data_IF_620590697922
#
_entry.id   IF_620590697922
#
_cell.length_a   1.000
_cell.length_b   1.000
_cell.length_c   1.000
_cell.angle_alpha   90.00
_cell.angle_beta   90.00
_cell.angle_gamma   90.00
#
_symmetry.space_group_name_H-M   'P 1'
#
loop_
_entity.id
_entity.type
_entity.pdbx_description
1 polymer ?
#
# COMPACT_ATOMS: atom_id res chain seq x y z
N UNK A 1 -21.05 -86.43 -50.07
CA UNK A 1 -20.05 -85.90 -49.07
C UNK A 1 -20.76 -85.04 -48.30
N UNK A 2 -20.80 -84.78 -47.32
CA UNK A 2 -20.81 -84.03 -45.75
C UNK A 2 -22.58 -83.01 -45.94
N UNK A 3 -23.28 -83.63 -45.45
CA UNK A 3 -23.19 -82.70 -43.56
C UNK A 3 -23.75 -80.96 -43.90
N UNK A 4 -24.29 -80.88 -42.99
CA UNK A 4 -25.48 -81.13 -41.19
C UNK A 4 -25.32 -80.10 -40.52
N UNK A 5 -26.41 -79.81 -40.17
CA UNK A 5 -26.45 -79.14 -38.97
C UNK A 5 -26.50 -77.25 -38.46
N UNK A 6 -28.19 -76.85 -38.80
CA UNK A 6 -28.17 -76.12 -37.11
C UNK A 6 -27.59 -74.91 -36.48
N UNK A 7 -28.98 -73.70 -36.40
CA UNK A 7 -28.61 -73.00 -35.10
C UNK A 7 -28.14 -71.35 -35.44
N UNK A 8 -28.38 -70.47 -35.08
CA UNK A 8 -29.70 -69.87 -34.20
C UNK A 8 -29.56 -68.48 -34.07
N UNK A 9 -30.56 -67.67 -33.93
CA UNK A 9 -30.58 -67.00 -33.23
C UNK A 9 -30.06 -65.07 -33.65
N UNK A 10 -31.40 -64.34 -32.54
CA UNK A 10 -31.14 -62.85 -32.58
C UNK A 10 -31.59 -61.98 -33.43
N UNK A 11 -33.31 -61.57 -33.32
CA UNK A 11 -33.96 -60.82 -33.75
C UNK A 11 -33.22 -59.34 -33.34
N UNK A 12 -32.88 -58.20 -34.38
CA UNK A 12 -32.18 -57.00 -33.75
C UNK A 12 -33.37 -55.95 -33.51
N UNK A 13 -33.39 -56.00 -32.18
CA UNK A 13 -34.68 -54.84 -31.72
C UNK A 13 -33.83 -53.32 -31.58
N UNK A 14 -34.68 -52.36 -32.39
CA UNK A 14 -33.81 -51.31 -32.28
C UNK A 14 -33.53 -50.62 -30.95
N UNK A 15 -32.26 -50.24 -30.68
CA UNK A 15 -31.78 -50.08 -29.87
C UNK A 15 -32.23 -48.18 -30.30
N UNK A 16 -32.73 -47.10 -29.08
CA UNK A 16 -33.06 -46.09 -29.31
C UNK A 16 -31.55 -45.57 -28.70
N UNK A 17 -30.90 -44.57 -29.52
CA UNK A 17 -29.75 -44.45 -29.13
C UNK A 17 -30.39 -43.06 -27.34
N UNK A 18 -29.88 -42.88 -26.37
CA UNK A 18 -30.29 -41.97 -25.33
C UNK A 18 -30.17 -40.50 -26.04
N UNK A 19 -30.65 -39.80 -25.75
CA UNK A 19 -31.03 -37.85 -26.59
C UNK A 19 -29.65 -37.90 -25.68
N UNK A 20 -28.80 -37.65 -26.58
CA UNK A 20 -27.71 -35.90 -25.89
C UNK A 20 -28.42 -34.67 -24.94
N UNK A 21 -28.22 -35.21 -23.91
CA UNK A 21 -28.89 -34.43 -22.85
C UNK A 21 -27.83 -32.79 -22.91
N UNK A 22 -28.03 -32.08 -24.00
CA UNK A 22 -27.45 -31.02 -24.01
C UNK A 22 -26.96 -30.43 -22.82
N UNK A 23 -25.82 -30.16 -22.80
CA UNK A 23 -25.03 -29.48 -21.55
C UNK A 23 -25.80 -27.86 -21.35
N UNK A 24 -26.64 -27.83 -20.59
CA UNK A 24 -26.46 -26.52 -20.08
C UNK A 24 -24.85 -25.29 -20.47
N UNK A 25 -24.88 -24.34 -20.46
CA UNK A 25 -24.01 -23.72 -20.12
C UNK A 25 -24.16 -23.17 -19.07
N UNK A 26 -22.90 -23.51 -18.32
CA UNK A 26 -22.84 -23.26 -16.87
C UNK A 26 -22.21 -21.98 -17.45
N UNK A 27 -23.22 -21.31 -16.42
CA UNK A 27 -22.71 -20.00 -16.79
C UNK A 27 -21.57 -19.32 -15.76
N UNK A 28 -20.98 -18.63 -16.46
CA UNK A 28 -19.28 -18.20 -16.03
C UNK A 28 -19.78 -17.27 -14.91
N UNK A 29 -19.14 -18.41 -13.67
CA UNK A 29 -19.23 -17.55 -12.11
C UNK A 29 -18.40 -15.99 -12.31
N UNK A 30 -19.23 -14.89 -11.61
CA UNK A 30 -19.06 -13.32 -11.72
C UNK A 30 -17.16 -13.50 -11.74
N UNK A 31 -16.47 -12.42 -11.98
CA UNK A 31 -15.58 -12.67 -11.74
C UNK A 31 -15.11 -12.83 -10.66
N UNK A 32 -14.12 -12.95 -9.93
CA UNK A 32 -13.71 -12.63 -8.20
C UNK A 32 -13.80 -11.29 -7.58
N UNK A 33 -14.69 -10.62 -6.65
CA UNK A 33 -14.23 -9.18 -6.14
C UNK A 33 -12.75 -9.18 -6.31
N UNK A 34 -12.56 -7.56 -7.12
CA UNK A 34 -11.14 -7.09 -7.14
C UNK A 34 -10.70 -6.40 -5.43
N UNK A 35 -9.64 -7.13 -5.09
CA UNK A 35 -9.12 -6.20 -3.41
C UNK A 35 -8.64 -5.53 -3.36
N UNK A 36 -8.90 -4.29 -3.35
CA UNK A 36 -7.73 -2.63 -2.59
C UNK A 36 -7.67 -3.32 -1.62
N UNK A 37 -5.86 -2.37 -0.97
CA UNK A 37 -5.55 -1.84 0.29
C UNK A 37 -4.30 -0.67 -0.28
N UNK A 38 -5.11 0.08 0.91
CA UNK A 38 -5.21 1.24 0.86
C UNK A 38 -4.03 1.62 2.59
N UNK A 39 -3.15 2.49 2.36
CA UNK A 39 -2.26 2.80 3.25
C UNK A 39 -2.00 4.39 3.47
N UNK A 40 -2.55 4.19 4.86
CA UNK A 40 -2.55 5.95 5.09
C UNK A 40 -0.63 6.48 5.47
N UNK A 41 -0.72 7.98 4.90
CA UNK A 41 0.44 8.26 5.56
C UNK A 41 0.71 8.41 6.76
N UNK A 42 2.16 8.93 7.78
CA UNK A 42 2.09 8.91 9.28
C UNK A 42 3.44 8.95 9.66
N UNK A 43 4.85 9.23 8.56
CA UNK A 43 6.26 9.59 9.00
C UNK A 43 6.27 8.24 9.68
N UNK A 44 7.19 8.32 10.73
CA UNK A 44 7.11 7.15 12.07
C UNK A 44 6.05 6.23 12.22
N UNK A 45 4.64 6.75 12.28
CA UNK A 45 3.43 5.78 12.52
C UNK A 45 3.40 5.07 11.67
N UNK A 46 3.93 5.27 10.33
CA UNK A 46 3.87 4.36 9.31
C UNK A 46 4.84 2.82 9.88
N UNK A 47 5.68 2.95 11.49
CA UNK A 47 5.49 1.32 11.47
C UNK A 47 4.57 0.69 12.00
N UNK A 48 3.93 1.49 12.06
CA UNK A 48 2.31 0.14 12.69
C UNK A 48 1.80 -0.88 11.30
N UNK A 49 1.88 0.46 10.28
CA UNK A 49 1.75 -0.24 8.69
C UNK A 49 2.29 -1.42 8.45
N UNK A 50 3.72 -1.05 8.83
CA UNK A 50 5.10 -2.07 8.40
C UNK A 50 4.72 -3.48 9.31
N UNK A 51 4.06 -3.40 10.34
CA UNK A 51 3.75 -4.63 11.18
C UNK A 51 2.51 -5.01 10.50
N UNK A 52 1.60 -4.35 10.28
CA UNK A 52 0.31 -4.57 9.81
C UNK A 52 0.61 -5.77 8.21
N UNK A 53 1.40 -4.96 7.62
CA UNK A 53 1.83 -5.50 6.27
C UNK A 53 2.55 -6.51 6.54
N UNK A 54 3.23 -7.28 7.20
CA UNK A 54 3.97 -8.04 7.99
C UNK A 54 3.34 -9.26 8.40
N UNK A 55 2.08 -8.90 8.61
CA UNK A 55 1.62 -9.65 9.44
C UNK A 55 0.09 -10.44 7.88
N UNK A 56 0.26 -9.81 7.25
CA UNK A 56 -0.72 -10.20 5.94
C UNK A 56 0.17 -10.69 5.25
N UNK A 57 1.46 -10.34 4.57
CA UNK A 57 2.34 -11.30 4.41
C UNK A 57 2.46 -12.64 4.64
N UNK A 58 2.84 -12.75 5.79
CA UNK A 58 3.05 -14.14 6.71
C UNK A 58 1.74 -15.49 6.09
N UNK A 59 0.56 -14.29 6.55
CA UNK A 59 -0.54 -14.84 6.62
C UNK A 59 -1.12 -15.03 4.44
N UNK A 60 0.09 -14.72 3.64
CA UNK A 60 -0.56 -14.84 2.57
C UNK A 60 -1.59 -14.17 1.48
N UNK A 61 -1.93 -13.27 2.42
CA UNK A 61 -2.78 -12.06 1.84
C UNK A 61 -2.35 -11.68 0.63
N UNK A 62 -3.22 -11.36 -0.41
CA UNK A 62 -2.44 -10.97 -1.89
C UNK A 62 -3.98 -10.03 -2.20
N UNK A 63 -3.31 -8.62 -2.37
CA UNK A 63 -4.12 -7.94 -2.89
C UNK A 63 -4.29 -7.30 -4.66
N UNK A 64 -5.01 -6.97 -5.35
CA UNK A 64 -4.75 -6.92 -6.73
C UNK A 64 -4.06 -5.22 -6.91
N UNK A 65 -4.61 -4.50 -5.86
CA UNK A 65 -4.09 -3.43 -6.11
C UNK A 65 -3.90 -2.91 -5.10
N UNK A 66 -2.85 -1.92 -4.37
CA UNK A 66 -2.19 -0.96 -3.13
C UNK A 66 -2.03 0.21 -3.40
N UNK A 67 -2.43 1.82 -2.73
CA UNK A 67 -2.10 2.94 -3.00
C UNK A 67 -1.75 2.81 -1.54
N UNK A 68 -0.61 3.50 -1.63
CA UNK A 68 0.11 4.02 -0.40
C UNK A 68 0.25 5.98 -0.66
N UNK A 69 0.26 6.64 0.33
CA UNK A 69 0.76 7.96 0.62
C UNK A 69 2.03 7.97 1.76
N UNK A 70 2.63 8.40 0.98
CA UNK A 70 3.98 9.31 2.19
C UNK A 70 4.89 8.00 2.48
N UNK A 71 4.60 7.69 3.77
CA UNK A 71 5.16 6.66 5.01
C UNK A 71 4.42 4.90 4.03
N UNK A 72 3.35 5.23 4.09
CA UNK A 72 2.61 4.32 3.11
C UNK A 72 2.51 3.78 1.84
N UNK A 73 3.64 4.79 1.18
CA UNK A 73 4.13 4.24 0.01
C UNK A 73 5.46 3.91 -0.01
N UNK A 74 6.18 4.10 1.19
CA UNK A 74 7.40 3.50 1.19
C UNK A 74 7.43 2.25 1.57
N UNK A 75 6.53 2.11 2.56
CA UNK A 75 6.67 0.72 3.28
C UNK A 75 5.46 -0.35 2.22
N UNK A 76 4.96 0.12 1.54
CA UNK A 76 4.29 -0.51 0.40
C UNK A 76 5.25 -0.99 -0.62
N UNK A 77 6.39 -0.57 -0.88
CA UNK A 77 7.58 -1.25 -1.47
C UNK A 77 7.67 -2.45 -1.00
N UNK A 78 7.56 -2.89 0.32
CA UNK A 78 8.01 -3.97 1.11
C UNK A 78 7.08 -4.92 1.33
N UNK A 79 5.94 -4.92 0.95
CA UNK A 79 4.88 -5.46 0.82
C UNK A 79 4.95 -6.30 -0.74
N UNK A 80 4.68 -4.97 -1.78
CA UNK A 80 5.23 -5.58 -3.28
C UNK A 80 6.54 -6.20 -3.72
N UNK A 81 7.02 -6.23 -2.74
CA UNK A 81 8.68 -6.62 -3.26
C UNK A 81 8.60 -8.35 -1.79
N UNK A 82 7.27 -8.39 -0.77
CA UNK A 82 7.15 -9.83 -0.59
C UNK A 82 8.45 -9.85 0.66
N UNK A 83 9.28 -8.61 1.10
CA UNK A 83 9.85 -8.72 2.26
C UNK A 83 9.84 -8.36 3.73
N UNK A 84 9.19 -9.65 3.98
CA UNK A 84 8.72 -9.84 5.45
C UNK A 84 9.77 -9.13 6.66
N UNK A 85 9.67 -7.75 6.83
CA UNK A 85 10.92 -7.84 8.10
C UNK A 85 11.46 -6.51 8.06
N UNK A 86 11.29 -6.57 6.70
CA UNK A 86 12.80 -5.34 6.22
C UNK A 86 12.27 -3.82 6.58
N UNK A 87 11.34 -3.35 6.19
CA UNK A 87 10.50 -2.32 6.95
C UNK A 87 11.01 -1.88 8.26
N UNK A 88 10.95 -2.84 9.18
CA UNK A 88 11.69 -2.75 10.76
C UNK A 88 13.01 -2.85 10.44
N UNK A 89 13.80 -3.67 9.96
CA UNK A 89 15.29 -3.92 9.78
C UNK A 89 15.86 -2.60 9.27
N UNK A 90 15.64 -1.83 8.49
CA UNK A 90 16.18 -0.66 7.90
C UNK A 90 15.57 0.43 8.71
N UNK A 91 14.66 0.39 9.15
CA UNK A 91 14.33 1.86 10.05
C UNK A 91 14.68 1.74 11.73
N UNK A 92 15.10 0.77 12.30
CA UNK A 92 15.73 0.50 13.69
C UNK A 92 16.97 0.78 12.84
N UNK A 93 17.80 0.26 12.06
CA UNK A 93 19.43 0.35 11.92
C UNK A 93 19.72 1.55 11.47
N UNK A 94 18.90 2.22 10.93
CA UNK A 94 19.18 4.05 10.43
C UNK A 94 18.49 5.26 11.35
N UNK A 95 17.49 4.63 11.95
CA UNK A 95 16.76 5.98 12.76
C UNK A 95 17.75 6.73 13.76
N UNK A 96 18.66 6.42 14.17
CA UNK A 96 19.77 6.87 14.97
C UNK A 96 20.39 7.86 14.00
N UNK A 97 20.97 7.15 12.63
CA UNK A 97 22.01 7.74 11.66
C UNK A 97 21.19 9.19 11.35
N UNK A 98 22.20 10.60 11.54
CA UNK A 98 22.29 11.52 10.97
C UNK A 98 21.62 12.14 9.40
N UNK A 99 22.33 11.12 9.04
CA UNK A 99 21.97 11.24 7.05
C UNK A 99 20.58 10.38 7.11
N UNK A 100 19.71 9.79 8.09
CA UNK A 100 18.50 9.02 7.67
C UNK A 100 17.61 10.38 7.85
N UNK A 101 17.43 10.71 8.99
CA UNK A 101 16.49 11.99 9.34
C UNK A 101 17.40 13.13 10.32
N UNK A 102 17.19 14.07 10.26
CA UNK A 102 17.47 14.89 11.06
C UNK A 102 17.30 16.72 11.15
N UNK A 103 17.92 17.28 11.40
CA UNK A 103 18.02 18.83 11.57
C UNK A 103 19.20 19.45 10.36
N UNK A 104 20.45 18.72 11.34
CA UNK A 104 21.81 18.57 10.02
C UNK A 104 21.39 18.65 8.63
N UNK A 105 20.36 18.04 8.25
CA UNK A 105 20.14 17.20 7.14
C UNK A 105 19.14 18.14 6.47
N UNK A 106 18.54 18.61 7.55
CA UNK A 106 17.72 20.12 6.79
C UNK A 106 18.64 21.53 6.87
N UNK A 107 19.34 21.46 7.17
CA UNK A 107 20.34 22.99 7.37
C UNK A 107 21.35 22.55 6.13
N UNK A 108 21.67 21.73 5.72
CA UNK A 108 23.04 21.32 4.65
C UNK A 108 22.43 20.99 3.14
N UNK A 109 21.15 20.90 3.15
CA UNK A 109 20.02 19.70 2.25
C UNK A 109 18.88 21.04 1.85
N UNK A 110 18.16 21.41 3.09
CA UNK A 110 17.10 21.95 2.89
C UNK A 110 15.52 20.61 2.91
N UNK A 111 16.32 19.20 3.36
CA UNK A 111 15.39 18.18 3.62
C UNK A 111 15.47 17.42 4.92
N UNK A 112 14.84 17.31 5.82
CA UNK A 112 14.30 16.76 6.87
C UNK A 112 14.82 15.27 6.79
N UNK A 113 14.69 14.44 6.06
CA UNK A 113 14.78 13.03 5.56
C UNK A 113 16.09 13.48 4.31
N UNK A 114 17.15 13.05 4.62
CA UNK A 114 18.04 13.11 3.33
C UNK A 114 17.68 12.05 2.45
N UNK A 115 17.25 12.78 1.47
CA UNK A 115 17.01 12.14 0.06
C UNK A 115 18.04 10.97 -0.47
N UNK A 116 18.76 11.35 -0.36
CA UNK A 116 20.04 11.12 -1.02
C UNK A 116 20.38 9.25 0.12
N UNK A 117 19.81 9.87 1.41
CA UNK A 117 20.43 8.20 1.84
C UNK A 117 19.29 7.63 1.78
N UNK A 118 18.35 8.08 2.45
CA UNK A 118 16.90 7.56 2.90
C UNK A 118 15.97 6.62 2.01
N UNK A 119 16.20 7.47 0.68
CA UNK A 119 15.77 7.27 -0.76
C UNK A 119 16.40 6.93 -1.95
N UNK A 120 17.53 6.71 -1.39
CA UNK A 120 18.60 6.58 -2.46
C UNK A 120 19.71 5.55 -1.47
N UNK A 121 20.12 5.74 -0.54
CA UNK A 121 20.99 4.70 -0.26
C UNK A 121 20.86 3.39 0.57
N UNK A 122 19.88 3.53 1.25
CA UNK A 122 19.16 2.51 2.02
C UNK A 122 18.79 1.68 1.07
N UNK A 123 17.30 2.14 -0.10
CA UNK A 123 16.27 1.15 -0.63
C UNK A 123 17.07 0.32 -1.59
N UNK A 124 18.30 1.12 -2.38
CA UNK A 124 19.21 0.29 -3.57
C UNK A 124 20.46 -0.41 -3.18
N UNK A 125 21.40 -0.17 -1.53
CA UNK A 125 22.30 -0.09 -1.33
C UNK A 125 22.19 -0.96 -0.17
N UNK A 126 22.11 -0.17 0.70
CA UNK A 126 22.26 -0.76 2.38
C UNK A 126 21.79 -1.64 3.08
N UNK A 127 20.35 -1.53 2.56
CA UNK A 127 19.09 -2.66 2.66
C UNK A 127 18.06 -2.61 1.45
N UNK A 128 19.07 -3.37 0.11
CA UNK A 128 18.09 -3.23 -0.89
C UNK A 128 16.60 -3.80 -1.07
N UNK A 129 15.87 -3.12 -2.16
CA UNK A 129 14.75 -3.55 -1.99
C UNK A 129 15.04 -5.02 -3.60
N UNK A 130 13.96 -5.94 -3.33
CA UNK A 130 14.03 -7.09 -4.35
C UNK A 130 12.89 -5.88 -5.55
N UNK A 131 13.64 -5.56 -6.14
CA UNK A 131 13.62 -5.43 -7.90
C UNK A 131 12.77 -5.84 -8.65
N UNK A 132 13.22 -7.33 -8.62
CA UNK A 132 12.67 -8.46 -9.21
C UNK A 132 11.71 -9.25 -8.89
N UNK A 133 11.38 -9.57 -7.47
CA UNK A 133 10.33 -9.15 -7.21
C UNK A 133 9.02 -8.35 -7.08
N UNK A 134 9.70 -7.34 -6.87
CA UNK A 134 8.64 -5.97 -7.24
C UNK A 134 8.02 -6.34 -8.82
N UNK A 135 8.56 -6.17 -9.82
CA UNK A 135 8.39 -6.27 -10.61
C UNK A 135 7.37 -7.09 -11.49
N UNK A 136 7.77 -8.38 -10.77
CA UNK A 136 6.96 -10.17 -10.81
C UNK A 136 5.89 -9.79 -10.36
N UNK A 137 5.20 -9.29 -9.33
CA UNK A 137 4.34 -9.35 -8.52
C UNK A 137 3.00 -8.43 -9.44
N UNK A 138 2.06 -9.24 -9.62
CA UNK A 138 1.03 -8.73 -10.56
C UNK A 138 0.44 -7.36 -9.80
N UNK A 139 0.44 -7.58 -8.66
CA UNK A 139 -0.58 -6.38 -7.96
C UNK A 139 -0.06 -5.00 -8.17
N UNK A 140 -1.26 -4.40 -8.53
CA UNK A 140 -1.38 -2.55 -8.93
C UNK A 140 -0.63 -2.09 -7.68
N UNK A 141 0.00 -1.14 -8.20
CA UNK A 141 1.00 -0.32 -6.74
C UNK A 141 0.74 0.93 -6.97
N UNK A 142 -0.04 1.80 -6.34
CA UNK A 142 -0.59 3.67 -6.65
C UNK A 142 0.22 3.91 -5.43
N UNK A 143 1.25 5.09 -6.14
CA UNK A 143 1.48 6.07 -5.20
C UNK A 143 0.66 7.79 -5.42
N UNK A 144 0.59 8.48 -4.38
CA UNK A 144 -0.29 9.92 -4.69
C UNK A 144 0.73 10.81 -3.97
N UNK A 145 1.09 11.82 -5.02
CA UNK A 145 1.93 13.19 -4.37
C UNK A 145 0.69 14.16 -4.89
N UNK A 146 1.11 15.14 -3.87
CA UNK A 146 0.36 16.55 -4.21
C UNK A 146 0.93 17.58 -5.57
N UNK A 147 0.54 17.80 -6.57
CA UNK A 147 1.58 18.60 -7.52
C UNK A 147 1.54 20.31 -7.22
N UNK A 148 2.88 20.69 -6.76
CA UNK A 148 2.86 21.89 -5.75
C UNK A 148 2.19 22.93 -6.85
N UNK A 149 2.07 23.13 -7.79
CA UNK A 149 1.11 24.15 -9.02
C UNK A 149 -0.05 23.85 -8.92
N UNK A 150 -0.92 23.02 -8.52
CA UNK A 150 -2.36 22.75 -8.70
C UNK A 150 -2.99 22.50 -7.24
N UNK A 151 -2.27 21.90 -6.29
CA UNK A 151 -2.32 21.86 -5.06
C UNK A 151 -3.61 20.57 -5.29
N UNK A 152 -3.89 19.99 -6.13
CA UNK A 152 -4.52 18.53 -6.42
C UNK A 152 -3.32 17.05 -6.31
N UNK A 153 -4.34 16.07 -5.96
CA UNK A 153 -3.65 15.12 -6.12
C UNK A 153 -3.19 14.37 -7.42
N UNK A 154 -1.91 13.77 -7.63
CA UNK A 154 -1.51 13.28 -8.79
C UNK A 154 -1.12 11.99 -8.39
N UNK A 155 -1.81 10.65 -8.79
CA UNK A 155 -1.65 9.68 -8.78
C UNK A 155 -0.69 8.98 -9.97
N UNK A 156 0.17 8.09 -9.16
CA UNK A 156 1.02 7.18 -10.38
C UNK A 156 1.33 5.40 -9.97
N UNK A 157 0.98 5.11 -11.10
CA UNK A 157 1.31 3.50 -10.79
C UNK A 157 2.54 3.02 -10.65
N UNK A 158 3.27 2.61 -9.90
CA UNK A 158 4.42 2.29 -9.45
C UNK A 158 4.67 0.88 -10.43
N UNK A 159 4.94 0.82 -11.47
CA UNK A 159 5.32 -0.22 -12.13
C UNK A 159 6.80 -0.80 -11.98
N UNK A 160 7.75 0.25 -11.91
CA UNK A 160 9.16 -0.49 -12.05
C UNK A 160 9.91 0.45 -10.77
N UNK A 161 11.50 -0.10 -10.74
CA UNK A 161 12.24 0.52 -9.93
C UNK A 161 12.47 2.17 -10.35
N UNK A 162 12.77 2.83 -11.22
CA UNK A 162 12.07 4.08 -12.23
C UNK A 162 11.11 4.94 -11.26
N UNK A 163 10.39 4.49 -10.90
CA UNK A 163 9.10 4.98 -10.25
C UNK A 163 8.89 5.54 -9.05
N UNK A 164 10.21 5.20 -8.15
CA UNK A 164 10.53 5.31 -6.69
C UNK A 164 10.85 6.99 -6.69
N UNK A 165 11.43 7.74 -7.38
CA UNK A 165 11.27 9.55 -7.04
C UNK A 165 10.12 9.58 -7.27
N UNK A 166 9.13 9.44 -7.63
CA UNK A 166 7.87 9.61 -6.75
C UNK A 166 7.18 9.31 -5.92
N UNK A 167 7.71 8.14 -4.94
CA UNK A 167 7.79 7.74 -3.33
C UNK A 167 8.24 8.65 -2.64
N UNK A 168 9.59 9.23 -3.38
CA UNK A 168 10.40 10.27 -2.47
C UNK A 168 9.01 11.47 -2.34
N UNK A 169 8.84 11.53 -3.85
CA UNK A 169 7.63 13.28 -3.96
C UNK A 169 6.87 13.05 -2.90
N UNK A 170 5.83 11.45 -2.96
CA UNK A 170 4.64 11.44 -1.82
C UNK A 170 5.40 12.05 -0.32
N UNK A 171 6.74 11.67 -0.23
CA UNK A 171 7.02 11.88 0.94
C UNK A 171 7.39 13.28 1.49
N UNK A 172 7.59 14.04 0.77
CA UNK A 172 8.32 15.42 0.90
C UNK A 172 7.28 16.48 1.12
N UNK A 173 7.09 16.30 3.14
CA UNK A 173 6.72 17.34 3.34
C UNK A 173 7.13 18.87 3.45
N UNK A 174 5.90 19.56 2.70
CA UNK A 174 5.92 21.04 2.56
C UNK A 174 6.81 21.70 3.51
N UNK A 175 7.57 22.92 3.57
CA UNK A 175 7.96 23.70 4.31
C UNK A 175 9.35 23.42 4.71
N UNK A 176 9.36 22.07 5.37
CA UNK A 176 10.51 20.83 5.56
C UNK A 176 11.12 20.66 4.60
N UNK A 177 10.60 20.09 3.60
CA UNK A 177 11.46 19.91 2.42
C UNK A 177 10.90 20.56 1.24
N UNK A 178 12.20 20.01 -0.22
CA UNK A 178 12.16 20.95 -1.41
C UNK A 178 11.02 20.20 -2.12
N UNK A 179 10.23 20.79 -3.23
CA UNK A 179 9.85 19.67 -3.89
C UNK A 179 10.35 19.28 -5.04
N UNK A 180 10.09 18.07 -5.20
CA UNK A 180 10.51 17.20 -6.10
C UNK A 180 10.31 17.19 -7.60
N UNK A 181 11.33 17.50 -8.47
CA UNK A 181 10.56 17.31 -9.53
C UNK A 181 10.70 16.17 -10.78
N UNK A 182 9.82 15.84 -11.37
CA UNK A 182 9.56 15.39 -11.73
C UNK A 182 8.52 15.09 -13.27
N UNK A 183 9.33 14.77 -14.33
CA UNK A 183 8.69 14.43 -15.87
C UNK A 183 8.40 16.65 -15.90
N UNK A 184 9.10 17.27 -15.64
CA UNK A 184 8.56 18.83 -15.60
C UNK A 184 7.69 19.45 -14.61
N UNK A 185 7.25 18.34 -13.68
CA UNK A 185 6.45 19.33 -12.65
C UNK A 185 6.97 18.77 -11.28
N UNK A 186 6.34 19.74 -9.86
CA UNK A 186 7.11 19.52 -8.93
C UNK A 186 5.91 19.22 -7.87
N UNK A 187 6.62 18.23 -7.39
CA UNK A 187 5.35 16.84 -6.12
C UNK A 187 6.06 17.63 -4.78
N UNK A 188 5.30 17.40 -4.17
CA UNK A 188 5.20 17.56 -2.33
C UNK A 188 4.22 16.13 -1.47
N UNK A 189 4.19 16.08 -0.96
CA UNK A 189 3.92 15.33 0.30
C UNK A 189 2.17 15.07 0.09
N UNK A 190 1.97 13.91 -0.69
CA UNK A 190 0.57 13.31 -1.13
C UNK A 190 -0.42 13.78 0.31
N UNK A 191 -0.20 13.31 1.37
CA UNK A 191 -1.44 13.68 2.51
C UNK A 191 -1.46 14.88 2.30
N UNK A 192 -1.29 16.22 1.52
CA UNK A 192 -1.24 17.48 1.87
C UNK A 192 -3.10 17.07 0.96
N UNK A 193 -3.14 16.28 -0.17
CA UNK A 193 -4.79 16.49 -0.95
C UNK A 193 -5.25 15.38 -1.03
N UNK A 194 -4.46 14.05 -0.69
CA UNK A 194 -5.58 12.70 -0.37
C UNK A 194 -4.60 11.72 0.10
N UNK A 195 -4.70 11.85 1.87
CA UNK A 195 -4.15 11.27 2.50
C UNK A 195 -4.54 9.82 3.23
N UNK A 196 -5.91 9.43 2.89
CA UNK A 196 -6.62 7.93 2.58
C UNK A 196 -7.15 8.06 1.16
N UNK A 197 -6.92 7.76 0.22
CA UNK A 197 -7.44 7.52 -1.32
C UNK A 197 -8.41 6.39 -1.41
N UNK A 198 -9.21 6.04 -0.54
CA UNK A 198 -10.33 5.28 -0.43
C UNK A 198 -11.07 5.29 -1.92
N UNK A 199 -11.54 6.85 -2.05
CA UNK A 199 -12.19 7.08 -3.11
C UNK A 199 -11.81 6.58 -4.13
N UNK A 200 -10.74 7.08 -4.19
CA UNK A 200 -9.57 7.09 -6.11
C UNK A 200 -9.87 5.52 -6.09
N UNK A 201 -9.48 4.74 -5.00
CA UNK A 201 -9.37 3.07 -5.29
C UNK A 201 -10.56 2.63 -5.82
N UNK A 202 -12.07 2.94 -4.72
CA UNK A 202 -13.47 2.49 -5.20
C UNK A 202 -13.27 3.09 -7.01
N UNK A 203 -13.10 4.05 -7.19
CA UNK A 203 -13.63 4.60 -8.81
C UNK A 203 -12.71 3.85 -9.29
N UNK A 204 -11.54 3.54 -9.25
CA UNK A 204 -10.79 2.58 -10.28
C UNK A 204 -11.18 0.97 -9.99
N UNK A 205 -12.49 0.75 -9.73
CA UNK A 205 -13.53 -0.36 -8.92
C UNK A 205 -12.78 -1.61 -8.40
N UNK A 206 -11.99 -0.82 -7.67
CA UNK A 206 -11.56 -1.80 -6.18
C UNK A 206 -12.86 -1.44 -5.04
N UNK A 207 -13.63 -2.11 -5.26
CA UNK A 207 -14.75 -1.88 -4.78
C UNK A 207 -15.32 -2.21 -2.98
N UNK A 208 -13.84 -3.70 -2.89
CA UNK A 208 -13.76 -4.04 -1.65
C UNK A 208 -12.03 -4.09 -1.00
N UNK A 209 -12.47 -3.27 -0.05
CA UNK A 209 -11.14 -2.56 0.25
C UNK A 209 -10.45 -2.42 1.50
N UNK A 210 -9.73 -3.07 1.78
CA UNK A 210 -8.32 -3.05 3.62
C UNK A 210 -8.07 -1.97 3.70
N UNK A 211 -8.02 -1.01 4.42
CA UNK A 211 -7.24 0.04 4.63
C UNK A 211 -6.81 0.87 5.63
N UNK A 212 -5.56 0.50 6.45
CA UNK A 212 -4.65 0.54 6.51
C UNK A 212 -4.19 2.00 7.54
N UNK A 213 -5.15 2.36 8.27
CA UNK A 213 -5.27 3.60 9.00
C UNK A 213 -3.76 3.67 10.29
N UNK A 214 -3.00 5.25 10.59
CA UNK A 214 -2.14 5.28 11.53
C UNK A 214 -2.77 5.97 12.76
N UNK A 215 -3.88 6.38 12.91
CA UNK A 215 -4.50 6.86 13.89
C UNK A 215 -5.51 6.30 14.33
N UNK A 216 -6.23 6.71 15.72
CA UNK A 216 -7.27 5.86 15.93
C UNK A 216 -8.50 6.26 15.28
N UNK A 217 -9.57 6.01 15.93
CA UNK A 217 -10.95 5.86 15.78
C UNK A 217 -11.14 7.41 15.76
N UNK A 218 -11.28 8.11 16.97
CA UNK A 218 -11.40 9.49 17.69
C UNK A 218 -10.68 10.51 16.87
N UNK A 219 -9.52 9.96 16.71
CA UNK A 219 -8.38 11.54 15.90
C UNK A 219 -9.26 12.39 14.68
N UNK A 220 -9.33 13.32 14.80
CA UNK A 220 -9.33 14.00 14.09
C UNK A 220 -8.57 15.66 13.74
N UNK A 221 -7.99 16.03 12.58
CA UNK A 221 -7.18 16.87 12.04
C UNK A 221 -7.66 17.90 12.93
N UNK A 222 -6.87 18.63 13.21
CA UNK A 222 -7.28 20.11 13.37
C UNK A 222 -6.27 21.19 12.68
N UNK A 223 -6.87 22.14 12.74
CA UNK A 223 -6.24 23.98 11.46
C UNK A 223 -4.81 24.25 12.10
N UNK A 224 -4.19 23.80 11.31
CA UNK A 224 -2.55 24.71 11.03
C UNK A 224 -2.93 25.95 12.19
N UNK A 225 -1.70 26.16 12.70
CA UNK A 225 -1.48 27.76 12.73
C UNK A 225 -0.60 28.29 12.36
N UNK A 226 -0.51 30.09 12.55
CA UNK A 226 -0.30 30.73 11.55
C UNK A 226 -0.11 30.35 9.86
N UNK A 227 -1.31 30.37 9.19
CA UNK A 227 -1.75 29.94 7.98
C UNK A 227 -1.11 31.26 7.03
N UNK A 228 -1.15 32.66 7.74
CA UNK A 228 -0.55 33.69 7.20
C UNK A 228 1.15 33.49 6.67
N UNK A 229 1.81 33.24 7.80
CA UNK A 229 3.18 32.83 7.39
C UNK A 229 3.82 31.44 6.44
N UNK A 230 2.77 30.83 6.61
CA UNK A 230 2.93 29.23 5.57
C UNK A 230 2.10 30.31 3.99
N UNK A 231 1.43 30.55 4.19
CA UNK A 231 1.06 31.46 2.45
C UNK A 231 2.44 32.13 1.99
N UNK A 232 2.82 32.76 2.81
CA UNK A 232 3.76 33.90 2.66
C UNK A 232 5.45 33.14 2.18
N UNK A 233 6.00 31.78 2.79
CA UNK A 233 6.69 30.91 2.55
C UNK A 233 6.41 30.75 1.55
N UNK A 234 4.90 30.21 1.02
CA UNK A 234 4.50 28.84 -0.12
C UNK A 234 3.71 30.17 -1.48
N UNK A 235 4.83 31.36 -1.25
CA UNK A 235 3.91 32.54 -2.32
C UNK A 235 4.21 32.06 -3.76
N UNK A 236 5.16 31.33 -3.84
CA UNK A 236 5.46 30.69 -5.26
C UNK A 236 4.29 29.48 -5.49
N UNK A 237 3.55 28.91 -4.93
CA UNK A 237 2.70 27.93 -4.76
C UNK A 237 1.77 27.92 -3.61
N UNK A 238 0.70 29.53 -4.23
CA UNK A 238 -0.23 29.43 -3.56
C UNK A 238 -1.27 28.71 -3.61
N UNK A 239 -1.66 27.52 -4.70
CA UNK A 239 -2.52 26.77 -4.68
C UNK A 239 -1.94 25.69 -3.49
N UNK A 240 -0.52 25.07 -3.38
CA UNK A 240 -0.31 24.31 -2.44
C UNK A 240 -0.91 24.83 -0.57
N UNK A 241 -0.63 26.12 -0.57
CA UNK A 241 -0.92 26.75 0.48
C UNK A 241 -1.89 26.57 0.81
N UNK A 242 -3.05 27.08 0.02
CA UNK A 242 -4.82 26.44 0.18
C UNK A 242 -4.97 25.44 0.62
N UNK A 243 -4.25 24.39 -0.32
CA UNK A 243 -4.28 22.82 0.02
C UNK A 243 -4.18 22.23 1.27
N UNK A 244 -2.71 23.32 2.01
CA UNK A 244 -2.45 22.83 3.43
C UNK A 244 -3.94 23.20 4.12
N UNK A 245 -4.28 24.64 3.85
CA UNK A 245 -5.06 24.97 4.66
C UNK A 245 -6.11 24.39 4.63
N UNK A 246 -6.85 23.88 3.67
CA UNK A 246 -8.21 22.98 3.70
C UNK A 246 -7.67 21.35 4.31
N UNK A 247 -6.67 20.83 4.33
CA UNK A 247 -6.05 19.61 5.04
C UNK A 247 -7.05 18.82 5.97
N UNK A 248 -7.29 19.71 7.26
CA UNK A 248 -8.20 19.03 8.20
C UNK A 248 -9.38 18.92 7.92
N UNK A 249 -10.21 19.63 7.03
CA UNK A 249 -11.30 19.67 6.71
C UNK A 249 -11.23 18.49 5.51
N UNK A 250 -10.29 18.10 4.58
CA UNK A 250 -10.76 16.76 4.28
C UNK A 250 -10.29 16.32 4.48
N UNK A 251 -9.18 15.54 5.28
CA UNK A 251 -8.93 14.65 6.05
C UNK A 251 -9.86 14.13 6.61
N UNK A 252 -10.68 14.68 7.60
CA UNK A 252 -11.56 14.42 8.56
C UNK A 252 -12.85 13.88 7.43
N UNK A 253 -13.34 14.43 6.34
CA UNK A 253 -14.34 13.80 5.65
C UNK A 253 -14.34 12.34 5.30
N UNK A 254 -12.45 12.40 4.73
CA UNK A 254 -11.98 11.16 4.58
C UNK A 254 -12.14 10.32 5.15
N UNK A 255 -12.31 10.27 6.82
CA UNK A 255 -11.98 9.46 7.78
C UNK A 255 -13.84 9.17 7.84
N UNK A 256 -14.59 9.95 7.77
CA UNK A 256 -16.01 9.56 8.12
C UNK A 256 -16.31 8.82 6.68
N UNK A 257 -15.94 9.05 5.53
CA UNK A 257 -16.19 7.97 4.00
C UNK A 257 -15.54 6.79 4.85
N UNK A 258 -14.40 6.61 5.27
CA UNK A 258 -13.73 4.91 5.60
C UNK A 258 -14.55 4.51 6.22
N UNK A 259 -15.23 5.47 7.61
CA UNK A 259 -16.35 4.69 8.61
C UNK A 259 -17.65 4.31 8.13
N UNK A 260 -18.41 4.72 6.91
CA UNK A 260 -19.05 4.88 6.07
C UNK A 260 -19.18 3.51 5.23
N UNK A 261 -17.77 3.28 4.30
CA UNK A 261 -17.73 1.98 3.69
C UNK A 261 -17.39 1.06 4.57
N UNK A 262 -16.57 1.33 5.93
CA UNK A 262 -16.66 0.48 7.05
C UNK A 262 -17.94 -0.84 7.30
N UNK A 263 -19.19 0.46 7.88
CA UNK A 263 -20.31 0.27 7.57
C UNK A 263 -21.17 -0.87 6.89
N UNK A 264 -20.78 -0.24 5.40
CA UNK A 264 -21.69 -0.64 4.62
C UNK A 264 -20.95 -2.54 4.20
N UNK A 265 -19.66 -2.87 4.76
CA UNK A 265 -18.51 -3.66 4.74
C UNK A 265 -18.06 -3.77 3.21
N UNK A 266 -18.20 -2.26 3.23
CA UNK A 266 -16.90 -2.45 1.42
C UNK A 266 -15.68 -2.07 1.38
N UNK A 267 -15.53 -1.34 2.86
CA UNK A 267 -13.73 -1.28 3.88
C UNK A 267 -13.54 -2.61 4.80
N UNK A 268 -12.57 -2.91 5.05
CA UNK A 268 -12.31 -3.31 6.14
C UNK A 268 -10.86 -2.84 6.98
N UNK A 269 -11.33 -2.09 7.78
CA UNK A 269 -10.25 -1.42 8.89
C UNK A 269 -8.93 -1.89 9.48
N UNK A 270 -7.96 -1.37 9.39
CA UNK A 270 -7.33 -1.89 10.20
C UNK A 270 -6.13 -0.42 10.97
N UNK A 271 -6.44 -0.14 12.47
CA UNK A 271 -5.74 0.84 12.94
C UNK A 271 -5.71 0.71 13.99
N UNK A 272 -4.87 1.49 15.16
CA UNK A 272 -4.27 1.25 16.27
C UNK A 272 -5.61 1.57 17.42
N UNK A 273 -5.75 0.97 18.32
CA UNK A 273 -6.74 1.37 19.43
C UNK A 273 -6.94 2.55 20.28
N UNK A 274 -5.47 2.87 20.23
CA UNK A 274 -4.75 4.51 20.61
C UNK A 274 -4.05 5.48 19.94
N UNK A 275 -3.60 6.24 20.19
CA UNK A 275 -2.65 7.01 19.92
C UNK A 275 -1.43 6.19 19.42
N UNK A 276 -0.65 6.02 18.63
CA UNK A 276 0.58 5.38 18.74
C UNK A 276 1.81 6.39 19.73
N UNK A 277 1.34 7.38 20.45
CA UNK A 277 2.35 8.45 20.82
C UNK A 277 3.72 8.79 20.22
N UNK A 278 3.96 8.10 19.08
CA UNK A 278 5.57 8.67 18.47
C UNK A 278 5.97 9.79 17.59
N UNK A 279 6.98 10.45 17.58
CA UNK A 279 7.22 11.43 17.49
C UNK A 279 7.47 11.10 15.62
N UNK A 280 7.06 12.25 14.59
CA UNK A 280 7.18 12.33 13.34
C UNK A 280 9.04 11.76 12.77
N UNK A 281 9.79 12.34 13.91
CA UNK A 281 11.39 12.48 13.62
C UNK A 281 11.90 11.16 14.78
N UNK A 282 11.23 10.16 14.99
CA UNK A 282 11.07 9.13 15.94
C UNK A 282 13.14 8.46 15.89
N UNK A 283 13.82 8.40 16.91
CA UNK A 283 15.26 8.02 16.89
C UNK A 283 15.62 7.05 17.53
N UNK A 284 14.43 6.69 18.34
CA UNK A 284 14.57 5.25 19.49
C UNK A 284 14.48 4.32 18.65
N UNK A 285 15.37 2.53 18.76
CA UNK A 285 14.79 1.66 17.76
C UNK A 285 13.82 0.90 18.81
N UNK A 286 13.87 0.67 20.06
CA UNK A 286 12.84 0.65 20.89
C UNK A 286 11.49 1.25 20.36
N UNK A 287 11.01 2.75 20.55
CA UNK A 287 9.90 2.72 20.15
C UNK A 287 9.42 2.51 18.86
N UNK A 288 10.11 2.24 18.06
CA UNK A 288 10.08 1.91 16.42
C UNK A 288 8.99 0.43 16.57
N UNK A 289 9.97 -0.63 17.40
CA UNK A 289 9.67 -1.96 17.85
C UNK A 289 8.45 -1.81 18.13
N UNK A 290 8.17 -0.85 19.05
CA UNK A 290 6.74 -0.77 20.09
C UNK A 290 5.54 -0.66 18.85
N UNK A 291 6.15 0.26 18.35
CA UNK A 291 4.76 1.02 17.15
C UNK A 291 4.82 -0.41 15.86
N UNK A 292 5.90 -0.99 15.79
CA UNK A 292 5.42 -2.01 14.82
C UNK A 292 4.57 -2.97 15.43
N UNK A 293 5.05 -3.17 16.73
CA UNK A 293 4.98 -4.48 17.53
C UNK A 293 3.12 -4.31 17.99
N UNK A 294 2.42 -3.14 17.80
CA UNK A 294 1.23 -2.55 17.79
C UNK A 294 0.61 -3.16 16.54
N UNK A 295 0.85 -2.63 15.23
CA UNK A 295 0.84 -3.10 14.21
C UNK A 295 0.77 -4.50 13.99
N UNK A 296 1.45 -5.29 14.49
CA UNK A 296 1.33 -6.83 14.53
C UNK A 296 0.10 -7.16 15.31
N UNK A 297 -0.01 -6.83 16.40
CA UNK A 297 -1.02 -7.25 17.50
C UNK A 297 -2.26 -6.97 16.43
N UNK A 298 -2.70 -5.39 16.38
CA UNK A 298 -3.93 -5.43 15.59
C UNK A 298 -4.33 -6.18 14.16
N UNK A 299 -3.20 -6.38 13.63
CA UNK A 299 -3.29 -7.41 12.45
C UNK A 299 -3.68 -8.91 12.88
N UNK A 300 -2.79 -9.29 13.91
CA UNK A 300 -3.28 -10.70 14.44
C UNK A 300 -4.74 -10.38 14.50
N UNK A 301 -5.23 -9.86 15.85
CA UNK A 301 -6.77 -9.98 15.87
C UNK A 301 -7.48 -9.18 14.56
N UNK A 302 -6.89 -8.76 13.62
CA UNK A 302 -8.16 -8.97 12.42
C UNK A 302 -7.93 -9.66 11.44
N UNK A 303 -7.22 -10.32 11.53
CA UNK A 303 -6.70 -11.57 10.90
C UNK A 303 -7.87 -12.69 10.31
N UNK A 304 -8.96 -13.45 11.53
CA UNK A 304 -9.41 -13.78 11.03
C UNK A 304 -10.78 -13.02 10.00
N UNK A 305 -10.95 -11.66 9.88
CA UNK A 305 -11.94 -10.79 9.62
C UNK A 305 -11.30 -10.41 8.28
N UNK A 306 -10.09 -10.27 8.08
CA UNK A 306 -9.37 -10.21 6.82
C UNK A 306 -9.05 -11.38 6.16
N UNK A 307 -9.56 -12.69 6.45
CA UNK A 307 -9.19 -13.55 5.43
C UNK A 307 -10.77 -13.78 5.33
N UNK A 308 -12.04 -13.89 5.56
CA UNK A 308 -13.05 -14.05 5.30
C UNK A 308 -13.63 -12.76 4.42
N UNK A 309 -12.61 -11.42 4.62
CA UNK A 309 -12.93 -10.33 3.41
C UNK A 309 -12.48 -10.48 2.42
N UNK A 310 -11.05 -11.02 2.38
CA UNK A 310 -10.50 -11.37 0.95
C UNK A 310 -10.94 -12.38 -0.03
N UNK A 311 -11.26 -13.36 1.08
CA UNK A 311 -11.54 -14.87 0.55
C UNK A 311 -10.05 -15.96 -0.17
N UNK A 312 -10.61 -17.14 -0.16
CA UNK A 312 -9.63 -18.27 -0.16
C UNK A 312 -8.64 -17.15 -2.18
N UNK A 313 -9.62 -17.28 -2.83
CA UNK A 313 -8.92 -16.89 -4.15
C UNK A 313 -7.79 -15.72 -4.10
N UNK A 314 -7.71 -15.26 -2.80
CA UNK A 314 -7.00 -14.18 -2.79
C UNK A 314 -5.56 -14.59 -1.45
N UNK A 315 -5.91 -15.45 -1.68
CA UNK A 315 -4.58 -15.80 -0.37
C UNK A 315 -3.80 -17.07 -1.29
N UNK A 316 -2.38 -16.57 -1.39
CA UNK A 316 -1.43 -17.52 -1.67
C UNK A 316 -1.52 -17.60 -3.15
N UNK A 317 -2.21 -16.99 -4.02
CA UNK A 317 -2.58 -16.62 -5.64
C UNK A 317 -1.28 -16.78 -6.09
N UNK A 318 -0.67 -15.87 -5.81
CA UNK A 318 0.97 -15.79 -6.94
C UNK A 318 2.18 -16.54 -6.16
N UNK A 319 3.18 -17.17 -7.32
CA UNK A 319 3.81 -18.19 -6.98
C UNK A 319 5.08 -17.19 -7.05
N UNK A 320 5.29 -15.95 -6.46
CA UNK A 320 6.66 -14.67 -6.31
C UNK A 320 7.14 -15.15 -4.69
N UNK A 321 8.24 -16.00 -4.57
CA UNK A 321 7.93 -16.03 -2.87
C UNK A 321 8.01 -15.34 -2.17
N UNK A 322 7.85 -15.27 -0.85
CA UNK A 322 8.27 -14.40 0.13
C UNK A 322 9.42 -14.65 0.78
N UNK A 323 10.31 -13.72 1.12
CA UNK A 323 11.57 -13.64 1.91
C UNK A 323 11.69 -12.87 2.84
N UNK A 324 12.33 -13.52 3.95
CA UNK A 324 13.66 -12.79 5.45
C UNK A 324 14.84 -12.67 4.72
N UNK A 325 14.99 -13.29 3.70
CA UNK A 325 16.61 -12.98 3.24
C UNK A 325 16.48 -11.46 3.21
N UNK A 326 18.25 -11.41 3.89
CA UNK A 326 18.56 -9.68 3.56
C UNK A 326 19.35 -10.14 2.33
N UNK A 327 18.96 -9.00 1.76
CA UNK A 327 19.78 -8.83 0.16
C UNK A 327 21.32 -7.81 0.67
N UNK A 328 22.53 -8.76 0.14
CA UNK A 328 23.32 -7.96 0.63
C UNK A 328 23.82 -6.08 0.28
N UNK A 329 24.20 -6.00 1.09
CA UNK A 329 24.58 -4.51 0.73
C UNK A 329 25.74 -3.86 -0.56
N UNK A 330 25.18 -3.73 -1.74
CA UNK A 330 25.61 -2.97 -2.81
C UNK A 330 26.85 -1.98 -2.39
N UNK A 331 28.24 -2.54 -2.49
CA UNK A 331 29.35 -2.11 -2.37
C UNK A 331 30.03 -0.88 -3.45
N UNK A 332 29.71 -1.37 -5.03
CA UNK A 332 29.65 0.00 -5.76
C UNK A 332 28.89 -0.02 -6.68
N UNK A 333 28.21 0.96 -6.96
CA UNK A 333 27.79 0.99 -8.62
C UNK A 333 28.29 2.76 -8.68
#
# INVERSE_FOLDING_TARGET
MTGGDRASGATMSGATMPHDAAARPVAAQPPAPRIGLVLEGGAMRGMFTAGVLDVLMRARVECDAMIGVSAGAALGCNYKSRQIGRALRYNKRFCADPRYAGVRSWLTTGDIYSVKFAYGVVPFRADPMDERAFAADPMEFWCVATDAATGEPAYRCMRHAIDMPFVRASASIPIASRPVEIDGRRYVDGGVSDPVPLEFFEKQGYARTIVVLTQPDDYRKTPLPHMRAIRLALHRYPHLAEAIERRPGMYNREIDYVREREKAGAALVIRPAESLNIGALCKDPSELQRVYDCGVREATKALPRVLGFVGEEHVGRHDVPYTTRIIPPQRNL
#
